data_IF_399103825386
#
_entry.id   IF_399103825386
#
_cell.length_a   1.000
_cell.length_b   1.000
_cell.length_c   1.000
_cell.angle_alpha   90.00
_cell.angle_beta   90.00
_cell.angle_gamma   90.00
#
_symmetry.space_group_name_H-M   'P 1'
#
loop_
_entity.id
_entity.type
_entity.pdbx_description
1 polymer ?
#
# COMPACT_ATOMS: atom_id res chain seq x y z
N UNK A 1 -9.34 -7.33 -15.20
CA UNK A 1 -8.89 -8.48 -15.42
C UNK A 1 -10.19 -9.13 -14.56
N UNK A 2 -11.17 -10.42 -14.97
CA UNK A 2 -12.19 -10.83 -14.56
C UNK A 2 -11.89 -12.39 -14.65
N UNK A 3 -12.01 -12.99 -13.26
CA UNK A 3 -11.85 -14.77 -13.00
C UNK A 3 -12.72 -15.33 -12.57
N UNK A 4 -13.31 -16.27 -12.79
CA UNK A 4 -13.92 -17.06 -12.13
C UNK A 4 -13.73 -18.01 -11.23
N UNK A 5 -14.33 -18.01 -10.08
CA UNK A 5 -14.06 -18.77 -8.47
C UNK A 5 -15.16 -19.68 -8.24
N UNK A 6 -15.15 -20.71 -8.02
CA UNK A 6 -16.09 -21.18 -6.86
C UNK A 6 -15.67 -20.68 -5.49
N UNK A 7 -17.25 -20.77 -4.88
CA UNK A 7 -17.12 -20.19 -3.73
C UNK A 7 -19.17 -20.70 -3.18
N UNK A 8 -18.66 -21.64 -2.17
CA UNK A 8 -19.90 -21.77 -1.24
C UNK A 8 -20.67 -21.41 -0.70
N UNK A 9 -22.40 -21.27 -1.61
CA UNK A 9 -23.25 -20.34 -1.16
C UNK A 9 -23.19 -19.95 0.01
N UNK A 10 -23.31 -20.23 0.91
CA UNK A 10 -23.34 -20.30 2.25
C UNK A 10 -22.59 -18.85 2.92
N UNK A 11 -21.21 -19.07 1.82
CA UNK A 11 -20.55 -18.10 2.11
C UNK A 11 -20.38 -16.70 1.45
N UNK A 12 -21.25 -17.08 0.37
CA UNK A 12 -21.50 -15.52 -0.32
C UNK A 12 -22.27 -15.12 0.33
N UNK A 13 -23.47 -15.50 0.97
CA UNK A 13 -25.08 -15.25 1.72
C UNK A 13 -24.34 -14.47 2.72
N UNK A 14 -23.21 -14.72 3.71
CA UNK A 14 -23.02 -14.69 5.14
C UNK A 14 -21.81 -13.18 4.48
N UNK A 15 -21.07 -13.65 3.19
CA UNK A 15 -20.57 -12.43 3.02
C UNK A 15 -21.33 -10.97 2.05
N UNK A 16 -23.02 -11.33 1.78
CA UNK A 16 -23.25 -10.58 1.36
C UNK A 16 -24.08 -9.39 2.64
N UNK A 17 -24.51 -10.27 3.70
CA UNK A 17 -25.14 -9.47 4.74
C UNK A 17 -24.02 -8.81 5.38
N UNK A 18 -22.67 -8.89 5.42
CA UNK A 18 -21.74 -8.31 5.64
C UNK A 18 -21.64 -6.79 5.12
N UNK A 19 -21.52 -7.18 3.68
CA UNK A 19 -21.88 -6.14 2.22
C UNK A 19 -22.51 -5.10 2.87
N UNK A 20 -24.00 -5.58 2.98
CA UNK A 20 -25.34 -4.77 3.18
C UNK A 20 -24.93 -4.00 4.47
N UNK A 21 -24.68 -4.61 5.63
CA UNK A 21 -24.05 -3.64 7.03
C UNK A 21 -23.51 -3.24 6.38
N UNK A 22 -22.46 -2.62 5.67
CA UNK A 22 -21.74 -1.61 5.55
C UNK A 22 -21.30 -0.98 4.53
N UNK A 23 -23.43 -1.26 3.71
CA UNK A 23 -23.69 -0.31 2.67
C UNK A 23 -22.60 -0.45 0.99
N UNK A 24 -22.03 -1.69 0.79
CA UNK A 24 -20.68 -1.74 -0.15
C UNK A 24 -21.24 -3.21 -0.83
N UNK A 25 -20.91 -3.07 -2.45
CA UNK A 25 -21.32 -4.17 -3.16
C UNK A 25 -20.53 -5.08 -2.54
N UNK A 26 -21.28 -6.79 -3.13
CA UNK A 26 -20.77 -7.79 -3.24
C UNK A 26 -18.76 -7.82 -3.53
N UNK A 27 -18.75 -7.21 -4.88
CA UNK A 27 -17.67 -7.22 -5.59
C UNK A 27 -16.60 -6.64 -4.57
N UNK A 28 -17.23 -5.34 -4.19
CA UNK A 28 -15.90 -4.35 -3.14
C UNK A 28 -15.56 -5.38 -2.29
N UNK A 29 -16.75 -5.74 -1.47
CA UNK A 29 -16.23 -6.85 -0.53
C UNK A 29 -15.57 -8.13 -0.95
N UNK A 30 -15.48 -8.36 -2.15
CA UNK A 30 -14.21 -9.40 -2.90
C UNK A 30 -13.05 -8.66 -2.40
N UNK A 31 -12.92 -8.01 -2.97
CA UNK A 31 -12.09 -7.25 -3.42
C UNK A 31 -10.82 -7.02 -2.11
N UNK A 32 -11.64 -6.36 -1.18
CA UNK A 32 -11.19 -5.99 0.63
C UNK A 32 -10.44 -7.49 0.90
N UNK A 33 -11.60 -8.35 1.09
CA UNK A 33 -10.95 -9.78 1.44
C UNK A 33 -9.80 -10.46 1.06
N UNK A 34 -9.19 -10.34 -0.76
CA UNK A 34 -8.53 -10.69 -0.92
C UNK A 34 -7.36 -9.70 -0.95
N UNK A 35 -7.31 -8.13 -0.45
CA UNK A 35 -6.26 -7.29 -0.29
C UNK A 35 -6.03 -7.93 1.48
N UNK A 36 -6.81 -8.43 2.21
CA UNK A 36 -6.43 -8.56 3.47
C UNK A 36 -5.69 -10.16 3.90
N UNK A 37 -6.34 -10.89 2.78
CA UNK A 37 -5.39 -12.19 2.27
C UNK A 37 -4.25 -11.96 2.44
N UNK A 38 -3.69 -10.72 1.28
CA UNK A 38 -2.95 -10.75 0.83
C UNK A 38 -1.83 -10.37 1.56
N UNK A 39 -2.71 -8.98 2.17
CA UNK A 39 -1.50 -8.47 3.46
C UNK A 39 -1.03 -9.09 4.38
N UNK A 40 -1.96 -9.86 5.28
CA UNK A 40 -1.72 -11.24 5.87
C UNK A 40 -0.40 -12.11 6.00
N UNK A 41 -0.53 -12.92 4.05
CA UNK A 41 0.28 -13.71 3.93
C UNK A 41 1.35 -13.16 3.02
N UNK A 42 1.60 -11.99 2.60
CA UNK A 42 2.91 -11.95 1.52
C UNK A 42 3.71 -10.83 2.76
N UNK A 43 3.98 -11.05 4.17
CA UNK A 43 4.75 -9.87 5.00
C UNK A 43 5.74 -8.47 4.63
N UNK A 44 5.85 -8.29 5.55
CA UNK A 44 6.89 -6.42 5.50
C UNK A 44 8.11 -6.83 4.86
N UNK A 45 8.47 -8.12 3.89
CA UNK A 45 9.88 -8.39 3.83
C UNK A 45 10.28 -7.31 2.28
N UNK A 46 9.11 -6.66 1.74
CA UNK A 46 9.63 -5.99 0.18
C UNK A 46 10.24 -4.69 1.22
N UNK A 47 9.54 -4.04 2.73
CA UNK A 47 10.23 -3.14 3.20
C UNK A 47 11.28 -2.76 3.23
N UNK A 48 12.11 -4.50 4.39
CA UNK A 48 13.45 -4.63 4.45
C UNK A 48 14.72 -4.77 3.11
N UNK A 49 13.59 -5.35 2.02
CA UNK A 49 14.38 -5.26 0.80
C UNK A 49 14.54 -4.00 0.06
N UNK A 50 13.39 -2.89 -0.10
CA UNK A 50 13.58 -1.43 -0.49
C UNK A 50 14.35 -0.67 0.40
N UNK A 51 14.65 -0.89 1.45
CA UNK A 51 15.45 -0.26 2.35
C UNK A 51 16.67 0.32 1.95
N UNK A 52 17.41 1.40 1.75
CA UNK A 52 18.30 1.46 1.35
C UNK A 52 18.79 1.70 -0.33
N UNK A 53 17.13 1.29 -1.06
CA UNK A 53 17.44 1.20 -2.27
C UNK A 53 18.29 2.35 -3.39
N UNK A 54 18.03 3.77 -2.48
CA UNK A 54 18.45 4.85 -3.13
C UNK A 54 19.52 5.53 -2.31
N UNK A 55 20.31 4.75 -1.58
CA UNK A 55 21.25 5.18 -1.03
C UNK A 55 22.84 5.25 -1.63
N UNK A 56 22.54 4.51 -3.07
CA UNK A 56 23.63 4.89 -3.91
C UNK A 56 23.35 5.11 -5.05
N UNK A 57 22.27 6.15 -5.03
CA UNK A 57 21.84 6.32 -6.29
C UNK A 57 22.59 8.30 -6.70
N UNK A 58 23.21 8.29 -7.63
CA UNK A 58 23.71 9.70 -7.56
C UNK A 58 23.28 10.86 -8.56
N UNK A 59 22.00 10.11 -8.92
CA UNK A 59 21.24 11.23 -9.87
C UNK A 59 20.00 12.30 -8.70
N UNK A 60 19.90 12.13 -7.53
CA UNK A 60 19.65 12.87 -6.98
C UNK A 60 20.15 13.08 -5.55
N UNK A 61 20.37 14.58 -5.99
CA UNK A 61 20.67 15.43 -4.55
C UNK A 61 20.83 15.14 -3.48
N UNK A 62 22.09 15.44 -2.82
CA UNK A 62 21.93 14.97 -1.22
C UNK A 62 20.86 15.97 -0.79
N UNK A 63 20.56 15.38 0.35
CA UNK A 63 19.10 16.66 1.19
C UNK A 63 20.03 17.19 2.14
N UNK A 64 20.98 16.78 2.40
CA UNK A 64 21.48 17.58 3.96
C UNK A 64 22.16 19.17 3.07
N UNK A 65 23.36 18.71 1.94
CA UNK A 65 23.53 20.08 1.19
C UNK A 65 22.62 20.43 0.93
N UNK A 66 21.38 20.27 0.83
CA UNK A 66 20.08 20.97 -0.23
C UNK A 66 19.80 21.71 1.28
N UNK A 67 19.46 20.94 2.17
CA UNK A 67 18.93 21.98 3.45
C UNK A 67 20.04 22.91 4.11
N UNK A 68 21.22 22.70 4.28
CA UNK A 68 22.51 23.87 4.10
C UNK A 68 22.36 25.17 2.77
N UNK A 69 22.59 24.38 1.79
CA UNK A 69 22.13 26.01 1.11
C UNK A 69 20.89 26.87 1.21
N UNK A 70 20.10 26.41 1.43
CA UNK A 70 18.75 27.07 2.41
C UNK A 70 18.50 27.54 2.82
N UNK A 71 19.71 27.47 4.13
CA UNK A 71 19.91 28.19 5.20
C UNK A 71 21.09 29.26 5.01
N UNK A 72 22.20 28.67 4.63
CA UNK A 72 23.01 29.71 3.92
C UNK A 72 22.45 31.11 3.44
N UNK A 73 21.81 30.42 2.69
CA UNK A 73 21.07 32.04 1.96
C UNK A 73 20.23 32.95 2.70
N UNK A 74 20.21 32.48 4.10
CA UNK A 74 18.98 33.28 4.88
C UNK A 74 20.18 34.01 6.08
N UNK A 75 21.29 33.64 6.10
CA UNK A 75 22.58 34.65 6.71
C UNK A 75 22.56 35.98 6.42
N UNK A 76 21.70 36.92 6.95
CA UNK A 76 22.00 38.25 6.40
C UNK A 76 23.31 39.13 7.00
N UNK A 77 24.07 39.50 6.20
CA UNK A 77 25.05 40.32 6.84
C UNK A 77 24.77 41.21 7.62
#
# INVERSE_FOLDING_TARGET
MRTLVDIPEEDIEKLDALAAKDKRSRAAAIREAIKLYLVRNTGNAWIARGAGYWRDRDDIGDAVEYQRAMREDRDFD
#
